data_IF_348487868191
#
_entry.id   IF_348487868191
#
_cell.length_a   1.000
_cell.length_b   1.000
_cell.length_c   1.000
_cell.angle_alpha   90.00
_cell.angle_beta   90.00
_cell.angle_gamma   90.00
#
_symmetry.space_group_name_H-M   'P 1'
#
loop_
_entity.id
_entity.type
_entity.pdbx_description
1 polymer ?
#
# COMPACT_ATOMS: atom_id res chain seq x y z
N UNK A 1 -34.98 -16.61 26.53
CA UNK A 1 -33.07 -16.84 26.11
C UNK A 1 -32.13 -16.00 26.44
N UNK A 2 -31.93 -16.36 27.53
CA UNK A 2 -30.59 -15.00 28.09
C UNK A 2 -29.25 -15.16 26.83
N UNK A 3 -28.98 -14.16 25.55
CA UNK A 3 -27.72 -13.96 25.64
C UNK A 3 -27.06 -13.31 26.57
N UNK A 4 -26.19 -13.93 27.23
CA UNK A 4 -25.44 -13.96 27.86
C UNK A 4 -24.04 -13.33 27.30
N UNK A 5 -23.61 -12.56 26.81
CA UNK A 5 -22.40 -11.27 26.77
C UNK A 5 -21.43 -12.57 26.97
N UNK A 6 -20.45 -13.24 25.45
CA UNK A 6 -19.81 -14.24 26.35
C UNK A 6 -18.21 -12.97 26.57
N UNK A 7 -17.67 -13.61 27.95
CA UNK A 7 -16.48 -13.50 28.70
C UNK A 7 -15.74 -12.86 28.29
N UNK A 8 -15.26 -11.48 28.60
CA UNK A 8 -14.10 -10.80 28.06
C UNK A 8 -13.07 -11.27 28.11
N UNK A 9 -12.28 -11.94 27.54
CA UNK A 9 -11.34 -12.64 27.02
C UNK A 9 -10.26 -11.33 27.65
N UNK A 10 -9.43 -11.29 28.80
CA UNK A 10 -8.32 -10.48 29.49
C UNK A 10 -7.22 -10.61 28.72
N UNK A 11 -6.77 -11.58 27.82
CA UNK A 11 -5.61 -11.45 27.27
C UNK A 11 -6.15 -10.65 25.53
N UNK A 12 -7.55 -10.02 25.50
CA UNK A 12 -7.80 -9.37 24.57
C UNK A 12 -7.93 -7.83 25.10
N UNK A 13 -7.15 -7.37 25.06
CA UNK A 13 -7.23 -5.92 25.49
C UNK A 13 -7.54 -4.54 24.11
N UNK A 14 -8.45 -4.21 24.92
CA UNK A 14 -9.22 -3.43 23.55
C UNK A 14 -8.26 -1.98 23.24
N UNK A 15 -8.18 -1.87 22.28
CA UNK A 15 -7.09 -0.94 21.82
C UNK A 15 -7.64 0.09 21.79
N UNK A 16 -7.52 1.29 22.05
CA UNK A 16 -8.04 3.03 22.24
C UNK A 16 -8.30 2.71 21.14
N UNK A 17 -9.61 3.78 20.95
CA UNK A 17 -10.38 3.90 19.73
C UNK A 17 -9.83 4.55 18.57
N UNK A 18 -8.68 5.85 18.57
CA UNK A 18 -7.98 5.87 17.60
C UNK A 18 -7.12 5.09 16.81
N UNK A 19 -6.57 4.18 17.78
CA UNK A 19 -5.80 3.32 17.31
C UNK A 19 -6.32 2.23 16.60
N UNK A 20 -7.87 1.63 17.01
CA UNK A 20 -8.95 0.65 16.23
C UNK A 20 -8.90 1.42 15.02
N UNK A 21 -9.57 2.86 14.95
CA UNK A 21 -9.93 3.18 13.52
C UNK A 21 -8.60 3.34 12.44
N UNK A 22 -6.93 3.45 13.53
CA UNK A 22 -5.91 3.62 12.29
C UNK A 22 -6.09 2.06 11.84
N UNK A 23 -6.05 1.19 12.38
CA UNK A 23 -5.87 -0.44 12.33
C UNK A 23 -7.07 -0.63 10.61
N UNK A 24 -8.09 0.38 10.99
CA UNK A 24 -8.79 -0.40 10.29
C UNK A 24 -8.78 0.20 8.80
N UNK A 25 -8.50 1.90 8.78
CA UNK A 25 -7.87 2.43 7.39
C UNK A 25 -6.83 1.64 6.71
N UNK A 26 -5.85 1.41 8.11
CA UNK A 26 -4.66 0.48 6.89
C UNK A 26 -5.34 -0.66 6.13
N UNK A 27 -5.92 -1.09 7.14
CA UNK A 27 -6.35 -2.77 6.25
C UNK A 27 -7.16 -2.53 4.98
N UNK A 28 -8.34 -1.17 5.35
CA UNK A 28 -8.80 -0.98 4.24
C UNK A 28 -8.32 -0.25 2.76
N UNK A 29 -7.04 0.71 2.86
CA UNK A 29 -5.78 0.30 2.40
C UNK A 29 -5.23 -0.52 1.88
N UNK A 30 -5.05 -1.37 2.46
CA UNK A 30 -4.16 -2.67 2.35
C UNK A 30 -4.95 -3.51 0.93
N UNK A 31 -6.09 -3.62 2.14
CA UNK A 31 -6.86 -3.97 0.07
C UNK A 31 -7.16 -3.45 -0.81
N UNK A 32 -7.58 -2.43 -0.91
CA UNK A 32 -7.48 -1.66 -1.52
C UNK A 32 -6.64 -1.28 -2.43
N UNK A 33 -5.25 -0.94 -2.22
CA UNK A 33 -4.11 -1.24 -2.73
C UNK A 33 -3.92 -2.99 -3.88
N UNK A 34 -4.25 -3.98 -2.96
CA UNK A 34 -4.18 -5.16 -3.13
C UNK A 34 -5.34 -5.64 -4.62
N UNK A 35 -6.19 -4.98 -4.28
CA UNK A 35 -7.33 -4.77 -6.01
C UNK A 35 -6.65 -4.27 -6.62
N UNK A 36 -6.26 -3.42 -6.50
CA UNK A 36 -5.51 -2.76 -7.62
C UNK A 36 -4.07 -3.00 -7.88
N UNK A 37 -3.36 -3.54 -7.48
CA UNK A 37 -2.21 -4.73 -8.24
C UNK A 37 -2.69 -6.15 -8.61
N UNK A 38 -3.62 -6.68 -8.02
CA UNK A 38 -4.53 -7.65 -9.04
C UNK A 38 -5.13 -7.41 -10.02
N UNK A 39 -5.68 -6.00 -10.82
CA UNK A 39 -6.37 -6.02 -11.76
C UNK A 39 -4.99 -5.35 -12.66
N UNK A 40 -3.97 -4.63 -12.43
CA UNK A 40 -2.72 -4.65 -13.34
C UNK A 40 -2.15 -6.11 -13.86
N UNK A 41 -2.13 -7.29 -12.62
CA UNK A 41 -1.67 -8.54 -13.14
C UNK A 41 -2.70 -9.31 -13.91
N UNK A 42 -4.02 -8.94 -14.06
CA UNK A 42 -4.84 -9.58 -14.80
C UNK A 42 -4.88 -8.52 -16.20
N UNK A 43 -4.58 -7.42 -16.29
CA UNK A 43 -4.07 -6.54 -17.24
C UNK A 43 -3.15 -7.56 -17.94
N UNK A 44 -1.96 -7.45 -17.50
CA UNK A 44 -0.70 -8.22 -17.91
C UNK A 44 -1.26 -9.37 -18.71
N UNK A 45 -1.63 -10.55 -17.95
CA UNK A 45 -2.19 -11.29 -18.16
C UNK A 45 -3.26 -11.41 -19.40
N UNK A 46 -3.45 -10.66 -19.62
CA UNK A 46 -4.99 -10.61 -20.55
C UNK A 46 -4.45 -10.05 -22.02
N UNK A 47 -3.65 -9.34 -22.09
CA UNK A 47 -3.09 -8.10 -23.32
C UNK A 47 -1.94 -8.03 -23.52
N UNK A 48 -0.83 -8.83 -22.01
CA UNK A 48 0.71 -8.82 -21.97
C UNK A 48 1.45 -8.13 -21.55
N UNK A 49 2.71 -7.73 -21.71
CA UNK A 49 3.51 -6.47 -21.32
C UNK A 49 3.34 -5.65 -22.11
N UNK A 50 3.52 -4.13 -21.63
CA UNK A 50 3.85 -3.28 -23.16
C UNK A 50 5.23 -3.43 -23.96
N UNK A 51 5.35 -3.19 -25.06
CA UNK A 51 6.12 -3.07 -25.93
C UNK A 51 7.61 -2.49 -25.29
N UNK A 52 8.53 -2.39 -26.18
CA UNK A 52 9.53 -2.19 -25.26
C UNK A 52 9.65 -0.49 -26.02
N UNK A 53 9.54 -0.10 -27.18
CA UNK A 53 9.26 1.24 -27.92
C UNK A 53 8.25 1.32 -26.78
N UNK A 54 7.20 1.36 -26.16
CA UNK A 54 6.19 2.20 -25.71
C UNK A 54 6.78 2.14 -23.88
N UNK A 55 7.80 1.44 -23.26
CA UNK A 55 8.42 1.51 -22.21
C UNK A 55 9.35 2.30 -21.62
N UNK A 56 9.55 3.05 -20.99
CA UNK A 56 11.18 3.72 -20.14
C UNK A 56 12.16 2.89 -19.71
N UNK A 57 13.20 2.75 -20.63
CA UNK A 57 14.32 1.77 -20.23
C UNK A 57 14.57 2.11 -18.83
N UNK A 58 15.11 0.54 -17.83
CA UNK A 58 15.41 0.99 -16.75
C UNK A 58 16.65 1.84 -15.91
N UNK A 59 17.27 2.34 -17.04
CA UNK A 59 18.51 3.12 -16.87
C UNK A 59 18.70 4.52 -16.97
N UNK A 60 17.41 4.49 -17.43
CA UNK A 60 16.75 6.37 -17.65
C UNK A 60 15.95 6.16 -16.10
N UNK A 61 15.17 5.57 -16.11
CA UNK A 61 14.45 5.67 -14.39
C UNK A 61 15.54 5.62 -13.40
N UNK A 62 16.57 5.27 -13.45
CA UNK A 62 17.65 4.76 -12.33
C UNK A 62 18.16 5.90 -12.20
N UNK A 63 18.94 6.40 -13.38
CA UNK A 63 19.37 8.07 -13.23
C UNK A 63 19.12 8.62 -12.56
N UNK A 64 17.76 8.74 -13.27
CA UNK A 64 16.80 10.25 -13.05
C UNK A 64 16.80 10.46 -11.21
N UNK A 65 16.30 9.09 -10.83
CA UNK A 65 15.95 8.90 -9.60
C UNK A 65 17.75 9.38 -8.53
N UNK A 66 18.69 8.49 -9.19
CA UNK A 66 19.71 8.82 -8.67
C UNK A 66 20.45 10.45 -8.25
N UNK A 67 19.73 11.27 -9.55
CA UNK A 67 20.39 12.57 -10.09
C UNK A 67 19.60 13.49 -8.83
N UNK A 68 18.15 13.03 -8.88
CA UNK A 68 17.22 13.38 -7.67
C UNK A 68 17.17 13.28 -6.52
N UNK A 69 18.27 11.91 -6.31
CA UNK A 69 19.19 11.94 -4.65
C UNK A 69 20.25 12.66 -4.71
N UNK A 70 20.63 13.14 -5.39
CA UNK A 70 22.48 13.50 -5.38
C UNK A 70 21.76 15.30 -5.20
N UNK A 71 20.62 15.75 -5.44
CA UNK A 71 20.64 17.01 -5.91
C UNK A 71 20.64 17.70 -4.39
N UNK A 72 21.18 18.70 -4.21
CA UNK A 72 20.94 19.95 -2.76
C UNK A 72 19.88 19.63 -2.27
N UNK A 73 19.33 19.18 -1.16
CA UNK A 73 17.92 19.71 -0.78
C UNK A 73 17.80 21.02 -0.17
N UNK A 74 16.72 21.28 -0.63
CA UNK A 74 16.65 22.77 -0.26
C UNK A 74 16.57 23.31 1.34
N UNK A 75 17.91 23.99 1.83
CA UNK A 75 17.59 24.33 3.17
C UNK A 75 16.15 24.64 3.69
N UNK A 76 15.35 24.01 4.69
CA UNK A 76 14.12 24.18 5.26
C UNK A 76 14.43 25.40 6.18
N UNK A 77 13.59 26.00 5.95
CA UNK A 77 13.96 27.83 6.98
C UNK A 77 12.65 27.34 7.70
#
# INVERSE_FOLDING_TARGET
>A
MSDQPAPTDPARQHLEPAVDDAVRAYEAKTREDADQFAAVLEDIATNGLPLAEDSTPWEELREDHLARLAAPRPAVA
#
